data_IF_608490197620
#
_entry.id   IF_608490197620
#
_cell.length_a   1.000
_cell.length_b   1.000
_cell.length_c   1.000
_cell.angle_alpha   90.00
_cell.angle_beta   90.00
_cell.angle_gamma   90.00
#
_symmetry.space_group_name_H-M   'P 1'
#
loop_
_entity.id
_entity.type
_entity.pdbx_description
1 polymer ?
#
# COMPACT_ATOMS: atom_id res chain seq x y z
N UNK A 1 14.58 -0.68 -6.65
CA UNK A 1 13.70 -1.53 -5.41
C UNK A 1 13.58 -0.95 -4.25
N UNK A 2 12.52 -0.16 -4.21
CA UNK A 2 12.30 0.40 -2.18
C UNK A 2 11.51 -0.77 -1.46
N UNK A 3 12.51 -1.22 -0.52
CA UNK A 3 11.99 -2.29 0.42
C UNK A 3 12.35 -1.44 1.67
N UNK A 4 10.92 -0.95 1.95
CA UNK A 4 10.83 -0.64 3.61
C UNK A 4 10.82 -1.22 4.56
N UNK A 5 11.87 -2.21 5.24
CA UNK A 5 11.29 -3.21 6.40
C UNK A 5 11.08 -2.09 7.57
N UNK A 6 10.22 -2.63 7.90
CA UNK A 6 9.85 -2.43 9.44
C UNK A 6 9.67 -3.08 9.78
N UNK A 7 9.71 -4.31 10.92
CA UNK A 7 9.83 -5.03 11.46
C UNK A 7 7.79 -5.85 11.87
N UNK A 8 6.89 -4.86 11.08
CA UNK A 8 5.61 -4.83 11.48
C UNK A 8 5.07 -4.85 10.42
N UNK A 9 5.64 -4.82 9.08
CA UNK A 9 5.17 -4.46 7.73
C UNK A 9 5.94 -4.93 6.63
N UNK A 10 4.99 -6.20 6.05
CA UNK A 10 6.18 -6.70 4.86
C UNK A 10 5.41 -6.66 3.53
N UNK A 11 6.32 -6.21 2.66
CA UNK A 11 5.78 -5.59 1.46
C UNK A 11 5.57 -6.85 0.59
N UNK A 12 4.51 -7.81 0.07
CA UNK A 12 4.82 -9.31 -0.27
C UNK A 12 4.65 -8.83 -1.90
N UNK A 13 4.02 -8.12 -2.64
CA UNK A 13 3.92 -8.07 -3.86
C UNK A 13 4.35 -6.63 -4.50
N UNK A 14 4.38 -6.92 -5.20
CA UNK A 14 5.59 -5.59 -6.63
C UNK A 14 4.94 -5.82 -7.54
N UNK A 15 4.05 -5.11 -8.70
CA UNK A 15 3.73 -5.63 -10.13
C UNK A 15 4.80 -4.15 -10.91
N UNK A 16 5.06 -4.23 -11.68
CA UNK A 16 5.98 -3.59 -12.28
C UNK A 16 4.95 -3.59 -13.91
N UNK A 17 5.17 -2.55 -14.86
CA UNK A 17 4.44 -2.85 -16.06
C UNK A 17 5.39 -1.72 -16.97
N UNK A 18 6.09 -1.89 -17.40
CA UNK A 18 7.23 -0.93 -18.42
C UNK A 18 7.40 0.14 -17.35
N UNK A 19 8.72 -0.48 -16.53
CA UNK A 19 9.03 0.34 -15.65
C UNK A 19 7.93 1.04 -14.76
N UNK A 20 6.96 1.15 -14.47
CA UNK A 20 5.75 1.60 -13.69
C UNK A 20 5.41 0.77 -12.32
N UNK A 21 5.17 1.07 -10.98
CA UNK A 21 4.28 0.65 -10.11
C UNK A 21 2.91 0.14 -10.40
N UNK A 22 2.60 -1.25 -10.77
CA UNK A 22 0.77 -1.54 -11.47
C UNK A 22 0.01 -2.01 -9.94
N UNK A 23 0.31 -2.63 -8.89
CA UNK A 23 -0.06 -2.88 -7.79
C UNK A 23 1.06 -3.04 -6.60
N UNK A 24 0.84 -2.65 -5.75
CA UNK A 24 1.42 -2.80 -4.58
C UNK A 24 0.55 -3.69 -3.57
N UNK A 25 0.82 -4.82 -2.73
CA UNK A 25 0.35 -5.44 -1.76
C UNK A 25 1.04 -5.72 -0.82
N UNK A 26 0.46 -4.73 0.43
CA UNK A 26 1.06 -4.82 1.59
C UNK A 26 0.46 -5.77 2.96
N UNK A 27 1.25 -6.67 3.30
CA UNK A 27 0.59 -7.54 4.45
C UNK A 27 1.38 -6.93 5.92
N UNK A 28 0.17 -6.61 6.94
CA UNK A 28 0.30 -5.90 8.31
C UNK A 28 0.74 -7.12 8.80
N UNK A 29 1.67 -7.62 9.62
CA UNK A 29 1.69 -8.78 10.77
C UNK A 29 1.19 -8.09 11.84
N UNK A 30 1.89 -6.84 12.16
CA UNK A 30 1.31 -6.50 14.34
C UNK A 30 0.45 -5.18 14.22
N UNK A 31 -0.16 -4.95 12.95
CA UNK A 31 -1.67 -3.82 13.14
C UNK A 31 -0.98 -2.35 13.38
N UNK A 32 -0.41 -2.00 12.87
CA UNK A 32 0.36 -0.58 12.86
C UNK A 32 0.36 0.98 11.88
N UNK A 33 0.52 2.16 12.51
CA UNK A 33 0.05 3.03 11.54
C UNK A 33 0.48 2.76 9.80
N UNK A 34 0.62 2.32 9.12
CA UNK A 34 0.78 2.16 7.47
C UNK A 34 1.47 4.06 6.96
N UNK A 35 2.20 4.35 6.72
CA UNK A 35 2.36 5.10 6.11
C UNK A 35 2.90 5.03 4.58
N UNK A 36 2.57 5.13 3.41
CA UNK A 36 3.07 4.94 2.52
C UNK A 36 2.91 6.52 1.37
N UNK A 37 4.37 6.56 0.73
CA UNK A 37 4.68 7.02 -0.40
C UNK A 37 3.90 6.42 -1.59
N UNK A 38 2.91 6.71 -2.01
CA UNK A 38 2.70 6.17 -3.84
C UNK A 38 3.70 7.09 -5.15
N UNK A 39 3.97 6.42 -5.71
CA UNK A 39 4.74 6.19 -6.72
C UNK A 39 4.06 7.06 -7.99
N UNK A 40 2.35 6.30 -8.14
CA UNK A 40 1.41 7.61 -9.01
C UNK A 40 0.68 8.34 -7.96
N UNK A 41 1.30 8.80 -7.20
CA UNK A 41 0.87 10.08 -6.68
C UNK A 41 -0.47 10.65 -6.12
N UNK A 42 -1.77 11.21 -6.71
CA UNK A 42 -2.92 11.61 -6.51
C UNK A 42 -4.09 10.61 -6.61
N UNK A 43 -3.41 9.03 -7.45
CA UNK A 43 -4.49 9.09 -8.74
C UNK A 43 -4.13 7.42 -8.47
N UNK A 44 -4.85 6.62 -7.68
CA UNK A 44 -5.07 5.62 -7.33
C UNK A 44 -6.42 4.52 -6.42
N UNK A 45 -6.47 3.65 -6.01
CA UNK A 45 -7.06 3.29 -5.00
C UNK A 45 -6.45 2.53 -4.00
N UNK A 46 -6.99 2.31 -3.25
CA UNK A 46 -6.51 1.46 -1.71
C UNK A 46 -7.64 0.62 -1.33
N UNK A 47 -7.47 -0.67 -1.74
CA UNK A 47 -8.70 -2.11 -1.10
C UNK A 47 -8.08 -2.05 0.16
N UNK A 48 -8.89 -1.57 1.22
CA UNK A 48 -8.36 -3.10 2.75
C UNK A 48 -9.79 -3.63 3.04
N UNK A 49 -9.24 -4.35 3.78
CA UNK A 49 -10.94 -5.41 4.41
C UNK A 49 -11.98 -4.35 4.62
N UNK A 50 -11.85 -3.22 5.39
CA UNK A 50 -12.84 -1.98 5.71
C UNK A 50 -13.22 -1.50 4.33
N UNK A 51 -12.74 -2.04 3.28
CA UNK A 51 -13.80 -0.99 1.92
C UNK A 51 -12.35 -0.45 1.44
N UNK A 52 -12.98 0.24 -0.18
CA UNK A 52 -12.12 0.74 -1.36
C UNK A 52 -11.89 2.24 -1.04
N UNK A 53 -10.79 2.98 -0.81
CA UNK A 53 -10.40 4.06 -0.39
C UNK A 53 -9.72 4.58 -1.54
N UNK A 54 -10.19 6.21 -1.56
CA UNK A 54 -9.40 6.42 -3.27
C UNK A 54 -8.34 7.26 -2.62
N UNK A 55 -7.28 7.24 -3.34
CA UNK A 55 -5.76 7.97 -2.72
C UNK A 55 -6.03 9.61 -3.78
N UNK A 56 -6.44 10.61 -2.80
CA UNK A 56 -6.38 11.48 -2.87
C UNK A 56 -4.97 12.39 -3.16
N UNK A 57 -4.01 12.08 -2.49
CA UNK A 57 -2.54 12.63 -1.86
C UNK A 57 -1.63 11.54 -2.26
N UNK A 58 -0.41 11.80 -2.27
CA UNK A 58 0.81 11.09 -2.72
C UNK A 58 1.06 10.17 -1.62
N UNK A 59 0.88 11.10 -0.29
CA UNK A 59 1.12 10.17 1.24
C UNK A 59 -0.24 9.35 1.60
N UNK A 60 0.02 8.69 1.68
CA UNK A 60 -1.12 7.76 2.17
C UNK A 60 -1.04 7.32 3.93
N UNK A 61 -1.85 7.62 5.08
CA UNK A 61 -1.76 7.14 5.91
C UNK A 61 -3.10 6.35 6.80
N UNK A 62 -2.61 4.96 7.03
CA UNK A 62 -3.64 4.59 7.28
C UNK A 62 -3.44 3.49 8.81
N UNK A 63 -4.44 3.38 9.48
CA UNK A 63 -4.37 2.21 10.32
C UNK A 63 -4.78 0.99 10.00
N UNK A 64 -3.94 0.19 10.00
CA UNK A 64 -3.84 -1.22 10.06
C UNK A 64 -4.20 -1.89 11.00
N UNK A 65 -4.84 -3.27 10.42
CA UNK A 65 -5.17 -3.90 11.57
C UNK A 65 -4.16 -5.40 11.30
N UNK A 66 -3.75 -6.35 12.46
CA UNK A 66 -3.14 -7.41 12.47
C UNK A 66 -3.54 -8.43 11.21
N UNK A 67 -2.56 -9.08 10.41
CA UNK A 67 -3.43 -9.85 9.26
C UNK A 67 -3.80 -9.23 8.13
N UNK A 68 -3.91 -7.92 8.52
CA UNK A 68 -4.97 -7.31 7.08
C UNK A 68 -3.71 -7.26 5.69
N UNK A 69 -4.48 -7.20 4.68
CA UNK A 69 -4.06 -6.99 3.54
C UNK A 69 -4.16 -6.21 2.97
N UNK A 70 -3.49 -4.80 2.56
CA UNK A 70 -3.63 -3.18 1.76
C UNK A 70 -3.44 -3.74 -0.01
N UNK A 71 -4.13 -3.86 -0.43
CA UNK A 71 -3.85 -3.80 -2.12
C UNK A 71 -3.97 -1.96 -2.69
N UNK A 72 -2.73 -1.70 -3.00
CA UNK A 72 -2.74 0.02 -4.09
C UNK A 72 -2.83 -0.47 -5.21
N UNK A 73 -3.61 0.15 -6.13
CA UNK A 73 -3.29 0.30 -7.27
C UNK A 73 -3.58 1.69 -7.58
N UNK A 74 -3.06 1.83 -8.98
CA UNK A 74 -3.44 3.15 -9.71
C UNK A 74 -4.52 3.19 -10.79
N UNK A 75 -5.12 3.98 -10.74
CA UNK A 75 -6.31 4.49 -11.69
C UNK A 75 -5.47 4.93 -13.28
#
# INVERSE_FOLDING_TARGET
MVAYSCPAISITLVELNRGKITSLTVLSEKGNDLKLIVPWGSQGTINTKSGKIVIRTPIVSLKTTPGELISFSPF
#
